data_IF_197022701389
#
_entry.id   IF_197022701389
#
_cell.length_a   1.000
_cell.length_b   1.000
_cell.length_c   1.000
_cell.angle_alpha   90.00
_cell.angle_beta   90.00
_cell.angle_gamma   90.00
#
_symmetry.space_group_name_H-M   'P 1'
#
loop_
_entity.id
_entity.type
_entity.pdbx_description
1 polymer ?
#
# COMPACT_ATOMS: atom_id res chain seq x y z
N UNK A 1 17.62 23.05 12.43
CA UNK A 1 17.48 22.19 13.39
C UNK A 1 18.67 21.43 14.12
N UNK A 2 18.65 21.83 15.23
CA UNK A 2 19.54 21.63 15.90
C UNK A 2 19.11 19.69 16.12
N UNK A 3 20.70 19.49 16.03
CA UNK A 3 19.94 17.48 16.05
C UNK A 3 20.11 17.49 18.05
N UNK A 4 20.41 18.42 18.57
CA UNK A 4 20.43 17.25 20.06
C UNK A 4 18.48 18.09 20.69
N UNK A 5 17.51 18.95 19.66
CA UNK A 5 16.23 19.30 19.91
C UNK A 5 15.48 18.32 20.31
N UNK A 6 14.96 17.64 21.22
CA UNK A 6 14.05 16.80 21.70
C UNK A 6 12.60 16.81 20.94
N UNK A 7 11.79 16.08 20.23
CA UNK A 7 10.59 16.07 19.82
C UNK A 7 9.25 16.77 21.03
N UNK A 8 9.77 16.23 22.39
CA UNK A 8 8.54 17.34 23.28
C UNK A 8 9.04 18.61 23.54
N UNK A 9 10.30 18.94 23.09
CA UNK A 9 10.66 20.34 23.06
C UNK A 9 9.76 21.19 21.50
N UNK A 10 10.07 20.47 20.55
CA UNK A 10 9.09 20.67 19.49
C UNK A 10 8.01 21.09 19.89
N UNK A 11 6.98 19.98 20.24
CA UNK A 11 5.88 20.24 20.81
C UNK A 11 4.89 21.13 21.75
N UNK A 12 6.85 21.49 22.47
CA UNK A 12 6.24 22.70 23.00
C UNK A 12 5.83 23.78 22.57
N UNK A 13 6.89 24.06 21.82
CA UNK A 13 6.33 25.28 20.46
C UNK A 13 5.88 25.50 19.31
N UNK A 14 5.17 24.07 18.96
CA UNK A 14 4.56 23.80 18.04
C UNK A 14 3.17 22.82 18.36
N UNK A 15 2.55 23.12 19.44
CA UNK A 15 1.54 22.09 20.09
C UNK A 15 0.67 21.68 18.97
N UNK A 16 0.38 22.48 17.68
CA UNK A 16 -0.78 22.12 16.54
C UNK A 16 -0.26 20.97 16.04
N UNK A 17 1.26 20.46 15.84
CA UNK A 17 1.33 19.52 15.28
C UNK A 17 1.75 17.53 15.75
N UNK A 18 0.80 17.92 17.24
CA UNK A 18 0.86 16.82 18.35
C UNK A 18 0.40 15.85 17.31
N UNK A 19 -0.70 15.56 16.17
CA UNK A 19 -1.32 14.50 15.82
C UNK A 19 -0.48 14.04 14.80
N UNK A 20 0.17 14.94 14.48
CA UNK A 20 0.91 14.38 13.32
C UNK A 20 2.46 13.49 13.40
N UNK A 21 2.84 13.82 15.10
CA UNK A 21 4.06 13.26 15.27
C UNK A 21 3.10 12.29 16.03
N UNK A 22 2.26 11.87 16.84
CA UNK A 22 1.77 10.81 17.20
C UNK A 22 1.53 9.93 15.94
N UNK A 23 0.65 10.28 14.72
CA UNK A 23 0.96 9.10 14.05
C UNK A 23 2.35 9.07 13.48
N UNK A 24 3.18 9.53 13.44
CA UNK A 24 4.32 9.18 12.94
C UNK A 24 5.00 8.30 13.85
N UNK A 25 5.36 8.32 15.18
CA UNK A 25 5.61 7.64 16.34
C UNK A 25 4.88 6.08 16.24
N UNK A 26 3.66 6.37 16.68
CA UNK A 26 2.73 5.23 16.40
C UNK A 26 2.80 3.72 15.54
N UNK A 27 2.90 4.28 14.26
CA UNK A 27 3.28 3.47 13.02
C UNK A 27 4.59 3.61 12.35
N UNK A 28 5.34 3.66 13.22
CA UNK A 28 7.22 3.73 13.25
C UNK A 28 7.87 2.10 13.18
N UNK A 29 7.12 1.33 13.12
CA UNK A 29 6.86 0.14 13.53
C UNK A 29 6.28 -0.47 12.23
N UNK A 30 5.51 0.14 11.34
CA UNK A 30 5.01 -0.66 10.24
C UNK A 30 5.17 -0.06 9.07
N UNK A 31 6.02 -1.01 8.39
CA UNK A 31 6.67 -0.57 7.26
C UNK A 31 5.25 0.03 5.99
N UNK A 32 4.03 -0.59 6.22
CA UNK A 32 3.29 -0.35 4.85
C UNK A 32 1.89 0.29 5.71
N UNK A 33 1.69 0.96 6.80
CA UNK A 33 0.91 1.63 7.18
C UNK A 33 0.38 2.62 6.79
N UNK A 34 1.38 3.30 6.12
CA UNK A 34 0.87 4.63 5.49
C UNK A 34 1.95 4.88 4.02
N UNK A 35 1.56 5.58 3.14
CA UNK A 35 1.83 6.17 1.82
C UNK A 35 3.53 6.47 2.60
N UNK A 36 4.57 6.51 3.00
CA UNK A 36 5.93 7.39 2.89
C UNK A 36 6.11 7.50 1.61
N UNK A 37 5.67 9.15 0.85
CA UNK A 37 6.30 9.77 -0.15
C UNK A 37 6.38 11.22 -0.04
N UNK A 38 7.01 11.91 -0.86
CA UNK A 38 6.96 13.19 -0.89
C UNK A 38 6.29 13.72 -2.10
N UNK A 39 4.69 14.00 -2.24
CA UNK A 39 4.49 14.42 -3.12
C UNK A 39 5.04 16.00 -4.43
N UNK A 40 5.94 16.26 -3.28
CA UNK A 40 6.26 17.67 -4.19
C UNK A 40 7.87 17.66 -4.89
N UNK A 41 8.72 16.42 -4.71
CA UNK A 41 9.69 16.09 -5.22
C UNK A 41 9.48 15.96 -6.72
N UNK A 42 10.64 16.36 -7.39
CA UNK A 42 10.85 15.99 -8.84
C UNK A 42 10.75 15.17 -10.00
N UNK A 43 10.90 14.40 -9.11
CA UNK A 43 10.87 12.52 -9.16
C UNK A 43 9.85 11.94 -9.17
N UNK A 44 8.93 12.65 -8.36
CA UNK A 44 7.22 12.17 -8.00
C UNK A 44 6.67 11.58 -9.07
N UNK A 45 5.91 10.36 -9.02
CA UNK A 45 5.51 9.61 -10.12
C UNK A 45 3.46 9.66 -9.19
N UNK A 46 2.90 10.41 -9.70
CA UNK A 46 1.57 9.88 -8.99
C UNK A 46 0.80 8.49 -8.56
N UNK A 47 1.81 7.51 -9.69
CA UNK A 47 1.50 5.85 -9.88
C UNK A 47 1.98 5.90 -8.54
N UNK A 48 3.36 5.86 -7.98
CA UNK A 48 3.85 5.21 -6.33
C UNK A 48 2.87 5.56 -5.63
N UNK A 49 1.66 6.12 -5.39
CA UNK A 49 1.22 6.45 -4.35
C UNK A 49 -0.54 5.78 -4.75
N UNK A 50 -0.81 5.33 -6.03
CA UNK A 50 -1.72 4.62 -6.84
C UNK A 50 -1.44 3.13 -6.44
N UNK A 51 0.16 2.91 -6.60
CA UNK A 51 0.35 1.46 -6.13
C UNK A 51 0.12 0.73 -4.54
N UNK A 52 0.21 2.08 -3.74
CA UNK A 52 -0.24 1.48 -2.37
C UNK A 52 -1.29 1.31 -2.34
N UNK A 53 -2.21 1.80 -2.77
CA UNK A 53 -3.51 1.93 -2.79
C UNK A 53 -4.21 0.68 -3.45
N UNK A 54 -3.56 0.17 -4.97
CA UNK A 54 -4.09 -1.48 -5.23
C UNK A 54 -3.73 -1.93 -4.19
N UNK A 55 -2.18 -2.14 -3.64
CA UNK A 55 -2.14 -3.40 -2.85
C UNK A 55 -3.09 -4.02 -2.10
N UNK A 56 -3.61 -2.72 -1.14
CA UNK A 56 -4.62 -3.19 0.15
C UNK A 56 -6.09 -3.59 -0.67
N UNK A 57 -6.31 -3.09 -2.33
CA UNK A 57 -7.21 -3.58 -2.86
C UNK A 57 -7.06 -5.28 -3.63
N UNK A 58 -6.08 -5.94 -3.31
CA UNK A 58 -5.66 -7.28 -3.62
C UNK A 58 -4.92 -7.38 -5.23
N UNK A 59 -4.46 -6.41 -5.67
CA UNK A 59 -3.68 -6.09 -6.70
C UNK A 59 -2.52 -7.27 -6.38
N UNK A 60 -2.52 -8.20 -7.37
CA UNK A 60 -1.32 -8.98 -7.59
C UNK A 60 -0.39 -8.69 -8.42
N UNK A 61 -0.80 -8.45 -9.34
CA UNK A 61 0.46 -8.10 -10.99
C UNK A 61 0.45 -6.26 -10.79
N UNK A 62 1.01 -5.66 -11.45
CA UNK A 62 1.26 -4.98 -11.72
C UNK A 62 2.25 -4.46 -13.16
N UNK A 63 1.50 -3.76 -14.12
CA UNK A 63 2.56 -3.35 -15.50
C UNK A 63 2.17 -1.33 -15.85
N UNK A 64 3.11 -1.21 -15.39
CA UNK A 64 2.97 0.20 -16.04
C UNK A 64 2.88 0.46 -17.33
N UNK A 65 1.93 1.09 -17.90
CA UNK A 65 1.89 1.18 -19.46
C UNK A 65 2.36 2.53 -19.68
N UNK A 66 2.51 3.83 -18.93
CA UNK A 66 3.00 4.89 -18.79
C UNK A 66 3.08 5.51 -16.92
N UNK A 67 3.68 6.85 -17.52
CA UNK A 67 3.49 7.14 -16.19
C UNK A 67 2.50 7.46 -15.03
N UNK A 68 0.86 7.86 -16.13
CA UNK A 68 -0.50 8.26 -15.90
C UNK A 68 -1.02 6.87 -15.67
N UNK A 69 -0.97 5.55 -16.66
CA UNK A 69 -2.10 4.43 -16.57
C UNK A 69 -0.86 3.34 -16.35
N UNK A 70 -1.88 2.58 -15.83
CA UNK A 70 -1.41 1.05 -15.30
C UNK A 70 -2.39 -0.03 -15.68
N UNK A 71 -1.79 -1.52 -15.96
CA UNK A 71 -2.52 -2.68 -15.98
C UNK A 71 -2.78 -2.90 -14.90
N UNK A 72 -3.31 -3.21 -13.95
CA UNK A 72 -3.44 -4.50 -12.97
C UNK A 72 -4.38 -5.47 -12.46
N UNK A 73 -4.03 -6.45 -11.96
CA UNK A 73 -5.10 -7.61 -12.23
C UNK A 73 -5.23 -7.63 -10.70
N UNK A 74 -6.36 -7.72 -10.19
CA UNK A 74 -6.82 -7.97 -8.41
C UNK A 74 -7.26 -9.03 -8.58
N UNK A 75 -7.36 -9.60 -7.44
CA UNK A 75 -8.45 -10.95 -7.20
C UNK A 75 -8.00 -12.01 -7.72
N UNK A 76 -7.03 -12.35 -8.43
CA UNK A 76 -6.45 -13.40 -8.93
C UNK A 76 -6.88 -14.75 -8.84
N UNK A 77 -7.76 -15.79 -9.37
CA UNK A 77 -8.15 -17.11 -8.42
C UNK A 77 -8.88 -17.13 -7.35
N UNK A 78 -9.02 -15.43 -6.98
CA UNK A 78 -10.25 -15.82 -6.27
C UNK A 78 -11.28 -16.01 -6.12
N UNK A 79 -12.13 -16.84 -5.13
CA UNK A 79 -13.47 -17.38 -5.99
C UNK A 79 -14.89 -16.80 -6.28
N UNK A 80 -15.31 -16.67 -7.15
CA UNK A 80 -15.92 -16.13 -7.65
C UNK A 80 -17.65 -16.15 -6.64
N UNK A 81 -18.63 -15.48 -6.52
CA UNK A 81 -19.72 -15.49 -6.00
C UNK A 81 -20.63 -16.56 -5.93
N UNK A 82 -20.67 -17.47 -7.08
CA UNK A 82 -21.16 -18.67 -7.09
C UNK A 82 -20.37 -19.60 -6.36
N UNK A 83 -18.91 -19.81 -6.66
CA UNK A 83 -17.81 -20.52 -5.94
C UNK A 83 -18.53 -20.71 -4.12
N UNK A 84 -18.05 -19.59 -3.66
CA UNK A 84 -19.03 -19.03 -2.64
C UNK A 84 -19.99 -19.73 -2.03
N UNK A 85 -21.06 -19.24 -2.77
CA UNK A 85 -22.47 -19.76 -2.63
C UNK A 85 -22.08 -21.48 -2.83
N UNK A 86 -21.65 -22.20 -3.51
CA UNK A 86 -21.23 -23.53 -3.71
C UNK A 86 -20.34 -24.41 -2.96
N UNK A 87 -19.96 -23.08 -1.60
CA UNK A 87 -18.99 -23.82 -0.39
C UNK A 87 -17.46 -23.32 -0.33
N UNK A 88 -17.41 -23.40 -1.85
CA UNK A 88 -15.60 -22.79 -2.19
C UNK A 88 -15.08 -21.85 -1.07
N UNK A 89 -14.80 -22.25 -0.18
CA UNK A 89 -13.80 -21.25 0.98
C UNK A 89 -12.47 -21.50 0.91
N UNK A 90 -11.85 -21.26 -0.56
CA UNK A 90 -10.52 -21.55 -0.32
C UNK A 90 -10.04 -20.09 -0.03
N UNK A 91 -9.08 -20.10 0.73
CA UNK A 91 -8.09 -19.08 1.35
C UNK A 91 -6.54 -19.09 0.59
N UNK A 92 -5.98 -19.70 0.03
CA UNK A 92 -5.25 -20.31 -0.79
C UNK A 92 -4.91 -19.55 -2.27
N UNK A 93 -6.26 -19.01 -2.65
CA UNK A 93 -6.38 -18.59 -3.66
C UNK A 93 -5.22 -17.40 -4.61
N UNK A 94 -4.38 -17.13 -3.50
CA UNK A 94 -3.17 -15.58 -3.59
C UNK A 94 -2.02 -17.03 -4.39
N UNK A 95 -2.03 -17.41 -3.88
CA UNK A 95 -0.90 -18.62 -4.87
C UNK A 95 -1.68 -19.06 -6.30
N UNK A 96 -1.20 -18.91 -7.18
CA UNK A 96 -1.82 -19.54 -8.48
C UNK A 96 -1.01 -20.56 -8.60
N UNK A 97 -1.95 -21.86 -8.79
CA UNK A 97 -0.86 -22.98 -9.19
C UNK A 97 -0.39 -22.93 -10.49
N UNK A 98 1.24 -23.24 -10.34
CA UNK A 98 1.78 -23.46 -11.97
C UNK A 98 1.29 -23.92 -13.07
N UNK A 99 0.36 -23.64 -13.93
CA UNK A 99 -0.06 -23.96 -15.39
C UNK A 99 0.30 -25.27 -15.94
N UNK A 100 -0.55 -26.94 -15.70
CA UNK A 100 -0.28 -28.06 -16.49
C UNK A 100 -0.92 -27.85 -17.77
N UNK A 101 0.02 -28.29 -18.19
CA UNK A 101 -0.59 -28.43 -19.89
C UNK A 101 -0.52 -26.79 -20.97
N UNK A 102 0.51 -26.47 -20.98
CA UNK A 102 0.55 -25.39 -21.79
C UNK A 102 1.47 -25.69 -22.57
N UNK A 103 0.58 -26.25 -24.05
CA UNK A 103 0.76 -26.85 -25.46
C UNK A 103 1.22 -25.56 -26.11
#
# INVERSE_FOLDING_TARGET
VDPTNSVGEFLVEHPQHWGIVERIQSVAHLPYSEARVNPLSLDFLPLDLQRFQLALYGMENFNPQSTDWLRVTLLSGAPTLKDLNEGVHIDDWLFLPRPENVA
#
